data_IF_050566872521
#
_entry.id   IF_050566872521
#
_cell.length_a   1.000
_cell.length_b   1.000
_cell.length_c   1.000
_cell.angle_alpha   90.00
_cell.angle_beta   90.00
_cell.angle_gamma   90.00
#
_symmetry.space_group_name_H-M   'P 1'
#
loop_
_entity.id
_entity.type
_entity.pdbx_description
1 polymer ?
#
# COMPACT_ATOMS: atom_id res chain seq x y z
N UNK A 1 56.86 -37.40 20.47
CA UNK A 1 55.85 -37.98 19.46
C UNK A 1 54.60 -36.81 19.48
N UNK A 2 54.08 -35.98 18.78
CA UNK A 2 52.84 -34.70 18.70
C UNK A 2 53.15 -34.07 17.96
N UNK A 3 52.56 -34.46 16.54
CA UNK A 3 51.67 -34.16 15.64
C UNK A 3 51.16 -32.37 16.18
N UNK A 4 51.64 -32.05 14.70
CA UNK A 4 50.79 -30.62 13.87
C UNK A 4 50.07 -30.76 13.64
N UNK A 5 48.93 -29.99 13.75
CA UNK A 5 47.74 -30.11 12.87
C UNK A 5 47.60 -28.44 12.23
N UNK A 6 47.57 -29.50 10.89
CA UNK A 6 47.36 -28.67 10.04
C UNK A 6 45.47 -28.31 9.63
N UNK A 7 45.30 -26.78 9.65
CA UNK A 7 43.89 -26.92 9.31
C UNK A 7 44.02 -25.81 7.82
N UNK A 8 43.44 -27.17 6.86
CA UNK A 8 43.01 -26.61 5.84
C UNK A 8 41.86 -25.47 5.45
N UNK A 9 42.10 -24.10 5.19
CA UNK A 9 41.15 -23.46 4.98
C UNK A 9 40.28 -23.74 3.64
N UNK A 10 39.41 -24.22 3.75
CA UNK A 10 38.86 -24.62 2.29
C UNK A 10 37.97 -22.55 1.83
N UNK A 11 38.07 -22.48 1.09
CA UNK A 11 37.93 -20.94 0.16
C UNK A 11 36.79 -21.77 -0.56
N UNK A 12 35.57 -21.67 0.22
CA UNK A 12 34.77 -21.75 -0.59
C UNK A 12 34.28 -20.29 -1.47
N UNK A 13 34.55 -20.52 -2.89
CA UNK A 13 33.95 -19.71 -4.01
C UNK A 13 32.47 -19.14 -4.10
N UNK A 14 32.17 -18.12 -3.66
CA UNK A 14 30.36 -17.93 -3.58
C UNK A 14 30.71 -17.44 -5.34
N UNK A 15 30.22 -18.28 -6.40
CA UNK A 15 30.02 -17.91 -7.21
C UNK A 15 29.39 -16.51 -7.85
N UNK A 16 29.33 -15.57 -9.04
CA UNK A 16 28.26 -14.66 -8.74
C UNK A 16 26.79 -14.83 -9.24
N UNK A 17 26.75 -14.09 -8.43
CA UNK A 17 24.89 -14.28 -8.58
C UNK A 17 24.76 -13.31 -9.70
N UNK A 18 23.63 -14.61 -10.41
CA UNK A 18 23.26 -14.52 -11.73
C UNK A 18 21.89 -13.08 -11.77
N UNK A 19 22.65 -12.01 -12.11
CA UNK A 19 21.80 -10.62 -12.03
C UNK A 19 20.51 -11.22 -13.18
N UNK A 20 19.75 -11.32 -12.55
CA UNK A 20 18.18 -11.45 -13.27
C UNK A 20 18.30 -10.04 -14.32
N UNK A 21 17.48 -10.71 -15.33
CA UNK A 21 16.97 -9.61 -16.53
C UNK A 21 16.16 -8.60 -16.39
N UNK A 22 15.93 -7.91 -16.35
CA UNK A 22 14.92 -6.56 -15.59
C UNK A 22 13.66 -7.05 -16.46
N UNK A 23 13.64 -7.23 -17.68
CA UNK A 23 12.18 -7.15 -18.56
C UNK A 23 11.09 -8.34 -17.72
N UNK A 24 12.37 -9.78 -17.37
CA UNK A 24 11.75 -10.77 -16.71
C UNK A 24 10.93 -10.52 -15.55
N UNK A 25 11.28 -9.83 -14.67
CA UNK A 25 11.28 -9.22 -13.42
C UNK A 25 10.16 -8.65 -13.49
N UNK A 26 9.99 -7.32 -14.39
CA UNK A 26 8.66 -6.47 -14.20
C UNK A 26 7.53 -7.04 -15.05
N UNK A 27 8.15 -7.81 -15.55
CA UNK A 27 6.67 -8.80 -16.26
C UNK A 27 6.09 -9.84 -15.36
N UNK A 28 7.21 -10.58 -14.54
CA UNK A 28 6.53 -11.26 -13.11
C UNK A 28 5.92 -10.36 -12.18
N UNK A 29 6.55 -9.18 -11.63
CA UNK A 29 5.63 -8.19 -10.81
C UNK A 29 4.64 -7.74 -11.23
N UNK A 30 4.20 -7.40 -12.79
CA UNK A 30 2.68 -6.68 -13.23
C UNK A 30 1.76 -8.08 -12.84
N UNK A 31 2.65 -9.52 -13.69
CA UNK A 31 1.10 -10.58 -13.98
C UNK A 31 0.47 -10.66 -12.69
N UNK A 32 0.89 -10.61 -11.08
CA UNK A 32 0.19 -10.63 -10.25
C UNK A 32 -0.85 -10.07 -10.18
N UNK A 33 -1.06 -8.64 -10.74
CA UNK A 33 -1.27 -6.95 -11.00
C UNK A 33 -2.21 -6.78 -12.30
N UNK A 34 -2.81 -8.12 -12.48
CA UNK A 34 -3.57 -8.02 -14.10
C UNK A 34 -5.30 -8.79 -13.46
N UNK A 35 -6.17 -8.63 -13.98
CA UNK A 35 -7.13 -9.02 -13.85
C UNK A 35 -7.49 -9.67 -14.54
N UNK A 36 -8.74 -10.26 -14.59
CA UNK A 36 -9.44 -11.46 -15.36
C UNK A 36 -9.44 -10.69 -17.00
N UNK A 37 -9.58 -9.65 -16.97
CA UNK A 37 -10.04 -8.70 -18.20
C UNK A 37 -8.59 -8.31 -18.88
N UNK A 38 -7.50 -8.33 -18.41
CA UNK A 38 -6.23 -7.95 -18.70
C UNK A 38 -6.06 -6.48 -17.91
N UNK A 39 -6.42 -6.13 -17.45
CA UNK A 39 -6.17 -4.61 -16.87
C UNK A 39 -5.86 -4.56 -15.63
N UNK A 40 -4.97 -3.15 -15.38
CA UNK A 40 -4.35 -3.41 -14.12
C UNK A 40 -5.18 -2.95 -12.20
N UNK A 41 -5.00 -3.98 -11.85
CA UNK A 41 -5.66 -3.61 -10.85
C UNK A 41 -5.20 -2.67 -9.42
N UNK A 42 -4.06 -2.44 -9.52
CA UNK A 42 -3.68 -1.20 -8.68
C UNK A 42 -3.95 0.07 -9.35
N UNK A 43 -4.88 0.81 -8.35
CA UNK A 43 -5.39 1.99 -8.95
C UNK A 43 -4.60 3.18 -8.09
N UNK A 44 -4.21 4.22 -8.68
CA UNK A 44 -4.29 5.48 -7.96
C UNK A 44 -2.71 5.48 -7.57
N UNK A 45 -1.67 4.83 -8.42
CA UNK A 45 -0.46 4.34 -7.83
C UNK A 45 0.27 5.93 -7.58
N UNK A 46 0.10 6.57 -8.84
CA UNK A 46 0.23 7.97 -8.52
C UNK A 46 -0.20 9.34 -7.45
N UNK A 47 -1.56 8.71 -7.07
CA UNK A 47 -2.10 9.62 -6.24
C UNK A 47 -1.64 8.62 -4.45
N UNK A 48 -1.37 7.85 -4.69
CA UNK A 48 -0.80 7.69 -3.40
C UNK A 48 0.87 7.58 -3.04
N UNK A 49 1.43 7.75 -3.86
CA UNK A 49 2.94 8.22 -3.80
C UNK A 49 3.31 9.60 -3.57
N UNK A 50 2.37 10.21 -4.48
CA UNK A 50 1.69 11.77 -3.58
C UNK A 50 1.53 12.38 -2.72
N UNK A 51 0.66 11.38 -1.79
CA UNK A 51 -0.53 11.55 -0.44
C UNK A 51 0.43 11.84 0.30
N UNK A 52 0.39 13.24 0.67
CA UNK A 52 0.79 13.93 2.12
C UNK A 52 1.46 13.11 3.04
N UNK A 53 2.03 13.48 3.37
CA UNK A 53 2.93 12.42 4.63
C UNK A 53 2.19 12.45 5.91
N UNK A 54 1.67 13.97 6.54
CA UNK A 54 0.92 14.35 7.33
C UNK A 54 -0.22 13.75 7.03
N UNK A 55 -1.14 12.74 6.17
CA UNK A 55 -2.26 12.58 6.02
C UNK A 55 -3.19 12.02 7.02
N UNK A 56 -2.53 10.67 7.44
CA UNK A 56 -3.08 9.78 8.44
C UNK A 56 -3.07 10.64 9.95
N UNK A 57 -2.31 11.69 9.51
CA UNK A 57 -2.05 12.41 10.93
C UNK A 57 -3.28 13.09 11.35
N UNK A 58 -3.77 13.66 10.53
CA UNK A 58 -5.13 14.59 10.30
C UNK A 58 -6.19 13.96 10.82
N UNK A 59 -6.55 12.24 10.78
CA UNK A 59 -7.40 11.50 10.96
C UNK A 59 -7.13 10.99 12.26
N UNK A 60 -5.98 10.76 12.84
CA UNK A 60 -5.73 9.67 13.54
C UNK A 60 -6.37 9.96 15.34
N UNK A 61 -7.48 9.34 15.21
CA UNK A 61 -8.28 9.09 16.41
C UNK A 61 -8.17 7.45 17.68
N UNK A 62 -6.47 7.68 17.96
CA UNK A 62 -6.29 5.90 18.67
C UNK A 62 -7.70 5.55 19.90
N UNK A 63 -8.06 6.62 20.26
CA UNK A 63 -8.65 6.94 21.38
C UNK A 63 -10.09 7.08 21.62
N UNK A 64 -10.82 7.08 20.25
CA UNK A 64 -12.37 7.09 20.14
C UNK A 64 -12.65 8.37 20.78
N UNK A 65 -11.62 9.45 20.39
CA UNK A 65 -11.91 11.01 21.47
C UNK A 65 -13.04 11.66 20.81
N UNK A 66 -14.13 11.28 19.73
CA UNK A 66 -14.99 11.99 19.67
C UNK A 66 -15.99 11.06 19.72
N UNK A 67 -16.15 9.78 20.37
CA UNK A 67 -17.42 8.66 20.62
C UNK A 67 -18.38 8.54 20.13
N UNK A 68 -17.18 8.21 18.33
CA UNK A 68 -18.23 7.38 17.63
C UNK A 68 -17.72 6.03 17.43
N UNK A 69 -17.41 5.82 18.09
CA UNK A 69 -17.09 4.29 18.50
C UNK A 69 -16.24 3.35 17.48
N UNK A 70 -15.25 4.20 16.81
CA UNK A 70 -13.88 4.20 15.76
C UNK A 70 -12.88 5.03 16.29
N UNK A 71 -12.15 4.06 16.30
CA UNK A 71 -10.59 3.82 16.60
C UNK A 71 -9.77 3.53 15.45
N UNK A 72 -8.87 4.97 15.20
CA UNK A 72 -7.99 4.53 13.87
C UNK A 72 -6.73 5.09 14.33
N UNK A 73 -5.92 3.90 13.66
CA UNK A 73 -4.38 4.21 14.23
C UNK A 73 -3.70 4.46 13.14
N UNK A 74 -2.38 5.18 13.13
CA UNK A 74 -1.48 5.23 12.26
C UNK A 74 -0.57 4.18 12.58
N UNK A 75 0.22 3.85 11.49
CA UNK A 75 1.21 2.00 11.50
C UNK A 75 2.46 2.96 11.47
N UNK A 76 3.59 2.69 12.06
CA UNK A 76 5.23 3.46 11.79
C UNK A 76 5.64 2.51 11.33
N UNK A 77 6.50 2.58 10.34
CA UNK A 77 7.12 1.01 9.64
C UNK A 77 9.14 1.87 10.02
N UNK A 78 9.88 1.33 9.78
CA UNK A 78 11.61 1.63 9.83
C UNK A 78 11.92 2.18 8.33
N UNK A 79 12.30 2.99 8.46
CA UNK A 79 13.02 3.69 6.76
C UNK A 79 13.92 4.81 7.16
N UNK A 80 15.26 3.70 6.83
CA UNK A 80 16.34 3.96 6.83
C UNK A 80 16.85 5.44 7.48
N UNK A 81 16.96 4.51 8.65
CA UNK A 81 17.31 5.00 10.39
C UNK A 81 16.30 6.05 10.84
N UNK A 82 15.11 6.50 10.21
CA UNK A 82 13.81 7.04 11.11
C UNK A 82 12.58 6.22 11.04
N UNK A 83 11.53 6.69 11.92
CA UNK A 83 10.12 6.03 11.50
C UNK A 83 9.66 6.96 10.54
N UNK A 84 9.01 6.08 9.72
CA UNK A 84 7.83 6.43 8.53
C UNK A 84 6.53 5.98 8.84
N UNK A 85 5.62 7.17 8.55
CA UNK A 85 3.97 6.65 8.75
C UNK A 85 3.74 5.85 7.33
N UNK A 86 3.18 4.56 7.11
CA UNK A 86 2.97 3.49 6.52
C UNK A 86 1.60 3.87 5.65
N UNK A 87 1.93 3.61 4.47
CA UNK A 87 1.07 3.72 3.29
C UNK A 87 0.68 2.85 2.72
N UNK A 88 1.53 1.48 2.54
CA UNK A 88 0.89 0.78 1.52
C UNK A 88 1.10 -0.49 1.95
N UNK A 89 -0.01 -1.76 1.62
CA UNK A 89 -0.23 -2.73 2.11
C UNK A 89 -1.14 -2.95 2.81
N UNK A 90 -2.25 -3.92 2.81
CA UNK A 90 -3.46 -4.40 3.81
C UNK A 90 -3.35 -3.86 5.44
N UNK A 91 -2.06 -4.04 5.93
CA UNK A 91 -1.96 -3.91 7.15
C UNK A 91 -0.66 -2.73 7.28
N UNK A 92 -0.39 -1.76 6.38
CA UNK A 92 0.77 -0.82 6.26
C UNK A 92 1.51 -1.23 6.73
N UNK A 93 1.90 -1.83 6.00
CA UNK A 93 3.26 -3.04 6.31
C UNK A 93 4.61 -2.07 5.75
N UNK A 94 4.62 -1.07 4.56
CA UNK A 94 5.29 -0.01 4.04
C UNK A 94 5.37 1.19 4.07
N UNK A 95 5.47 2.55 4.38
CA UNK A 95 5.70 3.58 3.81
C UNK A 95 5.94 4.15 2.27
N UNK A 96 6.99 3.25 2.06
CA UNK A 96 7.70 3.82 0.19
C UNK A 96 6.84 2.47 -0.39
N UNK A 97 6.79 3.02 -1.41
CA UNK A 97 6.69 1.80 -2.73
C UNK A 97 7.74 0.86 -2.84
N UNK A 98 8.82 1.13 -3.25
CA UNK A 98 10.00 0.27 -3.14
C UNK A 98 10.19 -0.74 -1.73
N UNK A 99 9.82 0.07 -0.33
CA UNK A 99 10.01 -1.10 1.06
C UNK A 99 8.81 -2.08 0.20
N UNK A 100 7.52 -1.69 -0.02
CA UNK A 100 6.40 -2.80 -0.06
C UNK A 100 6.57 -3.48 -1.38
N UNK A 101 7.63 -3.50 -2.49
CA UNK A 101 7.87 -4.16 -4.04
C UNK A 101 8.67 -4.97 -3.12
N UNK A 102 9.82 -4.85 -2.30
CA UNK A 102 10.44 -6.03 -1.42
C UNK A 102 9.73 -6.98 -0.39
N UNK A 103 9.21 -6.42 0.02
CA UNK A 103 8.68 -7.22 1.15
C UNK A 103 7.29 -7.88 0.36
N UNK A 104 7.19 -7.70 -0.76
CA UNK A 104 5.77 -8.55 -1.82
C UNK A 104 6.37 -8.98 -2.27
N UNK A 105 7.68 -8.80 -2.98
CA UNK A 105 8.70 -9.69 -3.96
C UNK A 105 8.77 -11.29 -3.33
N UNK A 106 9.86 -10.72 -2.24
CA UNK A 106 10.08 -12.06 -1.62
C UNK A 106 8.93 -12.47 -1.03
N UNK A 107 7.80 -12.49 -0.57
CA UNK A 107 6.43 -13.25 -0.32
C UNK A 107 6.14 -14.12 -1.16
N UNK A 108 6.31 -13.78 -2.86
CA UNK A 108 5.93 -14.13 -3.96
C UNK A 108 7.23 -15.00 -4.89
N UNK A 109 8.51 -15.07 -4.40
CA UNK A 109 9.87 -15.62 -4.64
C UNK A 109 10.04 -14.54 -6.02
N UNK A 110 9.86 -13.33 -5.88
CA UNK A 110 10.16 -12.65 -6.73
C UNK A 110 11.10 -11.93 -6.00
N UNK A 111 12.82 -12.01 -6.35
CA UNK A 111 14.07 -11.22 -5.78
C UNK A 111 14.25 -10.43 -6.70
N UNK A 112 13.82 -8.97 -6.07
CA UNK A 112 14.55 -7.67 -6.75
C UNK A 112 15.56 -7.37 -5.83
N UNK A 113 16.83 -7.11 -7.02
CA UNK A 113 18.32 -7.60 -5.87
C UNK A 113 19.10 -5.99 -5.93
N UNK A 114 18.32 -5.07 -6.92
CA UNK A 114 19.34 -3.87 -7.17
C UNK A 114 18.25 -2.08 -6.93
N UNK A 115 18.62 -1.22 -7.11
CA UNK A 115 17.94 0.05 -6.84
C UNK A 115 17.18 0.32 -8.40
N UNK A 116 17.98 0.11 -9.66
CA UNK A 116 17.39 0.00 -10.55
C UNK A 116 16.67 -0.73 -10.75
N UNK A 117 16.29 -2.15 -10.70
CA UNK A 117 14.89 -3.05 -10.63
C UNK A 117 14.04 -2.61 -9.90
N UNK A 118 14.15 -2.21 -8.78
CA UNK A 118 12.72 -1.28 -8.09
C UNK A 118 12.54 -0.32 -8.96
N UNK A 119 13.64 0.85 -9.25
CA UNK A 119 12.95 1.99 -10.20
C UNK A 119 12.44 1.59 -11.48
N UNK A 120 12.69 0.21 -12.25
CA UNK A 120 12.01 0.05 -13.30
C UNK A 120 10.50 -0.48 -12.76
N UNK A 121 10.31 -1.20 -11.99
CA UNK A 121 9.16 -1.91 -11.68
C UNK A 121 8.24 -0.99 -10.70
N UNK A 122 8.71 -0.15 -10.48
CA UNK A 122 7.91 1.40 -10.20
C UNK A 122 7.29 2.25 -11.13
N UNK A 123 8.50 2.34 -12.17
CA UNK A 123 7.95 3.02 -13.63
C UNK A 123 6.65 2.27 -14.21
N UNK A 124 7.06 1.29 -14.17
CA UNK A 124 6.35 0.36 -15.23
C UNK A 124 4.64 0.24 -14.17
N UNK A 125 4.96 0.38 -12.74
CA UNK A 125 3.50 0.26 -12.04
C UNK A 125 3.00 2.11 -12.20
N UNK A 126 3.32 2.98 -12.39
CA UNK A 126 3.38 4.41 -12.43
C UNK A 126 2.82 4.24 -13.99
N UNK A 127 3.03 3.83 -14.90
CA UNK A 127 2.60 3.93 -16.18
C UNK A 127 1.29 2.96 -16.33
N UNK A 128 1.11 1.76 -15.99
CA UNK A 128 0.35 0.64 -16.18
C UNK A 128 -1.14 0.94 -15.23
N UNK A 129 -1.18 2.16 -13.79
CA UNK A 129 -1.48 2.64 -12.95
C UNK A 129 -2.80 2.91 -13.65
N UNK A 130 -4.16 3.03 -13.44
CA UNK A 130 -5.22 3.79 -14.02
C UNK A 130 -5.24 4.79 -13.03
N UNK A 131 -5.27 6.51 -13.16
CA UNK A 131 -5.88 7.36 -12.39
C UNK A 131 -7.22 7.12 -11.95
N UNK A 132 -7.45 7.64 -10.34
CA UNK A 132 -8.49 6.90 -9.68
C UNK A 132 -9.52 7.95 -10.13
N UNK A 133 -10.80 7.36 -10.05
CA UNK A 133 -11.64 8.22 -10.44
C UNK A 133 -12.76 7.97 -9.04
N UNK A 134 -14.00 9.02 -8.86
CA UNK A 134 -14.75 9.05 -8.16
C UNK A 134 -15.62 7.83 -8.02
N UNK A 135 -15.85 7.40 -6.90
CA UNK A 135 -16.92 6.29 -6.62
C UNK A 135 -18.11 7.44 -6.75
N UNK A 136 -18.35 8.45 -6.74
CA UNK A 136 -19.74 8.82 -6.82
C UNK A 136 -20.00 9.43 -7.93
N UNK A 137 -21.14 8.94 -8.58
CA UNK A 137 -22.01 10.00 -9.83
C UNK A 137 -22.60 11.01 -9.58
N UNK A 138 -22.88 11.23 -8.48
CA UNK A 138 -24.26 12.22 -8.05
C UNK A 138 -23.77 12.63 -6.53
N UNK A 139 -23.80 13.77 -6.06
CA UNK A 139 -23.11 14.80 -5.06
C UNK A 139 -24.54 13.72 -3.78
N UNK A 140 -25.64 14.02 -4.22
CA UNK A 140 -26.95 13.01 -3.05
C UNK A 140 -26.10 11.90 -2.96
N UNK A 141 -25.69 11.03 -3.21
CA UNK A 141 -24.88 9.86 -2.86
C UNK A 141 -23.57 9.41 -1.81
N UNK A 142 -22.60 11.06 -2.20
CA UNK A 142 -21.63 11.30 -1.74
C UNK A 142 -22.18 12.09 -0.01
N UNK A 143 -23.41 12.87 0.15
CA UNK A 143 -24.34 13.54 1.01
C UNK A 143 -24.90 11.97 1.97
N UNK A 144 -25.54 10.96 1.16
CA UNK A 144 -26.19 9.68 1.66
C UNK A 144 -24.40 8.91 2.74
N UNK A 145 -23.51 8.84 1.59
CA UNK A 145 -22.14 8.20 2.21
C UNK A 145 -22.09 9.19 3.83
N UNK A 146 -21.95 10.27 3.72
CA UNK A 146 -21.60 10.72 5.07
C UNK A 146 -22.54 10.84 5.92
N UNK A 147 -23.72 10.85 5.98
CA UNK A 147 -24.69 10.67 6.62
C UNK A 147 -24.91 9.46 7.48
N UNK A 148 -24.34 8.26 6.70
CA UNK A 148 -24.26 6.78 7.34
C UNK A 148 -23.38 6.71 8.07
N UNK A 149 -22.17 7.46 7.88
CA UNK A 149 -21.13 7.67 8.80
C UNK A 149 -20.07 6.87 8.30
N UNK A 150 -20.19 6.95 7.08
CA UNK A 150 -18.59 6.49 6.17
C UNK A 150 -17.48 6.86 6.31
N UNK A 151 -17.88 8.27 6.27
CA UNK A 151 -16.43 9.23 6.66
C UNK A 151 -15.58 8.78 7.66
N UNK A 152 -16.57 8.53 8.58
CA UNK A 152 -15.69 8.42 9.63
C UNK A 152 -14.00 7.77 9.54
N UNK A 153 -14.19 6.58 8.16
CA UNK A 153 -12.81 6.16 8.01
C UNK A 153 -12.63 5.93 7.06
N UNK A 154 -13.48 6.70 5.70
CA UNK A 154 -13.59 7.07 4.81
C UNK A 154 -13.60 8.18 4.27
N UNK A 155 -12.42 9.34 5.08
CA UNK A 155 -12.42 10.68 4.44
C UNK A 155 -12.93 11.24 3.50
N UNK A 156 -13.91 11.92 3.64
CA UNK A 156 -13.88 13.32 1.92
C UNK A 156 -13.67 14.26 1.62
N UNK A 157 -11.96 14.20 2.65
CA UNK A 157 -10.87 15.31 2.26
C UNK A 157 -10.45 14.93 0.85
N UNK A 158 -9.94 15.86 0.52
CA UNK A 158 -9.19 16.05 -0.92
C UNK A 158 -7.36 16.90 -1.01
N UNK A 159 -6.38 16.02 -1.44
CA UNK A 159 -5.35 16.97 -1.80
C UNK A 159 -5.34 17.15 -3.50
N UNK A 160 -3.89 17.89 -3.69
CA UNK A 160 -3.71 18.25 -5.09
C UNK A 160 -2.42 18.22 -5.07
N UNK A 161 -2.45 17.36 -6.86
CA UNK A 161 -1.58 17.06 -7.19
C UNK A 161 -0.74 17.26 -8.60
N UNK A 162 -0.01 18.17 -8.69
CA UNK A 162 0.32 18.52 -10.67
C UNK A 162 -1.31 18.97 -11.14
N UNK A 163 -1.96 19.41 -9.99
CA UNK A 163 -3.29 20.17 -10.62
C UNK A 163 -4.32 19.25 -10.70
N UNK A 164 -4.18 17.54 -10.53
CA UNK A 164 -5.09 16.81 -10.49
C UNK A 164 -6.01 17.18 -9.07
N UNK A 165 -6.95 17.04 -8.45
CA UNK A 165 -7.34 16.77 -7.28
C UNK A 165 -7.64 15.25 -7.26
N UNK A 166 -7.47 14.78 -5.97
CA UNK A 166 -7.73 13.15 -5.35
C UNK A 166 -8.55 13.33 -4.17
N UNK A 167 -9.17 12.32 -4.02
CA UNK A 167 -10.49 12.56 -3.27
C UNK A 167 -10.06 10.35 -3.13
N UNK A 168 -9.27 10.22 -1.44
CA UNK A 168 -8.92 8.32 -1.40
C UNK A 168 -10.39 7.88 -0.88
N UNK A 169 -10.75 8.69 -0.73
CA UNK A 169 -11.71 8.13 0.57
C UNK A 169 -11.48 7.21 1.15
N UNK A 170 -10.47 7.37 2.28
CA UNK A 170 -9.59 7.10 3.43
C UNK A 170 -8.52 7.60 3.70
N UNK A 171 -8.71 7.75 5.31
CA UNK A 171 -7.39 7.88 6.19
C UNK A 171 -6.38 7.36 6.11
N UNK A 172 -6.01 6.02 5.46
CA UNK A 172 -5.14 5.50 5.93
C UNK A 172 -4.80 4.98 7.13
N UNK A 173 -5.66 4.74 7.60
CA UNK A 173 -5.37 4.22 9.04
C UNK A 173 -5.36 3.04 9.27
N UNK A 174 -5.49 2.12 10.58
CA UNK A 174 -5.81 0.69 10.96
C UNK A 174 -7.35 0.70 11.84
N UNK A 175 -7.96 0.21 11.64
CA UNK A 175 -9.37 0.05 12.20
C UNK A 175 -9.91 -1.65 13.16
N UNK A 176 -9.88 -1.62 13.57
CA UNK A 176 -10.07 -2.70 13.89
C UNK A 176 -12.15 -3.31 14.28
N UNK A 177 -12.74 -3.23 13.10
CA UNK A 177 -14.01 -3.51 12.90
C UNK A 177 -14.78 -5.19 13.62
N UNK A 178 -13.65 -5.76 14.10
CA UNK A 178 -14.44 -7.05 14.79
C UNK A 178 -14.21 -7.97 14.25
N UNK A 179 -12.93 -8.24 13.42
CA UNK A 179 -12.41 -8.96 12.53
C UNK A 179 -10.49 -8.91 12.58
N UNK A 180 -10.43 -7.79 13.57
CA UNK A 180 -8.62 -7.55 13.44
C UNK A 180 -8.35 -5.98 12.95
N UNK A 181 -7.09 -6.17 12.68
CA UNK A 181 -6.78 -4.80 12.20
C UNK A 181 -6.61 -4.30 10.76
N UNK A 182 -7.38 -3.71 10.02
CA UNK A 182 -7.65 -3.32 8.63
C UNK A 182 -7.05 -1.60 8.37
N UNK A 183 -6.03 -1.94 7.30
CA UNK A 183 -6.18 -0.34 6.64
C UNK A 183 -7.86 0.12 5.97
N UNK A 184 -7.97 1.15 6.16
CA UNK A 184 -8.91 1.39 5.59
C UNK A 184 -8.47 1.47 3.74
N UNK A 185 -9.07 1.03 3.22
CA UNK A 185 -8.34 1.07 1.53
C UNK A 185 -9.30 2.25 1.16
N UNK A 186 -8.59 2.92 -0.08
CA UNK A 186 -9.34 3.77 -0.88
C UNK A 186 -10.27 3.02 -1.75
N UNK A 187 -11.39 3.95 -1.71
CA UNK A 187 -12.47 3.45 -2.44
C UNK A 187 -12.90 4.06 -4.14
N UNK A 188 -11.49 4.10 -4.51
CA UNK A 188 -11.43 4.75 -6.21
C UNK A 188 -12.07 3.66 -7.26
N UNK A 189 -12.94 4.17 -8.26
CA UNK A 189 -13.69 3.27 -9.01
C UNK A 189 -15.08 2.06 -8.15
N UNK A 190 -14.51 1.96 -7.08
CA UNK A 190 -15.84 1.23 -6.08
C UNK A 190 -17.14 1.28 -6.07
N UNK A 191 -17.90 1.94 -7.15
CA UNK A 191 -19.16 2.34 -6.55
C UNK A 191 -20.12 1.12 -6.17
N UNK A 192 -19.64 -0.45 -6.10
CA UNK A 192 -20.92 -1.09 -5.37
C UNK A 192 -20.00 -1.20 -3.78
N UNK A 193 -19.06 -0.86 -3.69
CA UNK A 193 -17.93 -0.23 -2.23
C UNK A 193 -19.11 0.51 -1.43
N UNK A 194 -19.67 1.85 -2.28
CA UNK A 194 -20.51 2.79 -1.55
C UNK A 194 -21.92 2.25 -0.89
N UNK A 195 -22.06 1.68 -2.14
CA UNK A 195 -23.69 1.36 -1.96
C UNK A 195 -24.28 0.02 -0.66
N UNK A 196 -23.56 -0.42 -0.74
CA UNK A 196 -23.77 -1.79 0.33
C UNK A 196 -22.98 -1.09 1.82
N UNK A 197 -23.34 -1.22 3.39
CA UNK A 197 -22.63 -1.23 4.12
C UNK A 197 -22.15 -2.54 4.79
N UNK A 198 -21.13 -3.39 4.11
CA UNK A 198 -20.52 -4.95 4.83
C UNK A 198 -20.22 -4.63 6.08
N UNK A 199 -20.16 -3.57 6.80
CA UNK A 199 -19.91 -3.74 8.59
C UNK A 199 -21.25 -3.27 8.98
N UNK A 200 -22.31 -3.14 8.41
CA UNK A 200 -23.72 -3.15 8.99
C UNK A 200 -23.70 -4.00 10.22
N UNK A 201 -22.96 -5.19 10.47
CA UNK A 201 -23.05 -6.44 11.10
C UNK A 201 -21.82 -6.21 12.37
N UNK A 202 -20.87 -5.12 12.14
CA UNK A 202 -19.91 -5.23 12.81
C UNK A 202 -19.92 -4.01 14.12
N UNK A 203 -21.31 -3.20 13.97
CA UNK A 203 -21.51 -1.88 15.34
C UNK A 203 -22.32 -2.52 16.23
#
# INVERSE_FOLDING_TARGET
MTRTILIAAALLAAGPAQSQEVAPLVERCISCHIDDKGQFDIVGFRALQALPEEWPLLFEDAYDLDGNGIAGRAQYVSGEGQPLIAKWGENLAAARFRDFALIAGAAHGIRIDDVAQIAEVEAAFAALSPDPVSPFETPEELTKFEADGCADCHVTRTYEVDGVTYMPLSDFLLHDLGDGEKRTAPLWGCQACISGNPHAEAR
#
